data_IF_389692740644
#
_entry.id   IF_389692740644
#
_cell.length_a   1.000
_cell.length_b   1.000
_cell.length_c   1.000
_cell.angle_alpha   90.00
_cell.angle_beta   90.00
_cell.angle_gamma   90.00
#
_symmetry.space_group_name_H-M   'P 1'
#
loop_
_entity.id
_entity.type
_entity.pdbx_description
1 polymer ?
#
# COMPACT_ATOMS: atom_id res chain seq x y z
N UNK A 1 6.93 15.16 -25.83
CA UNK A 1 8.26 14.00 -25.69
C UNK A 1 7.99 13.66 -24.15
N UNK A 2 7.76 11.97 -24.16
CA UNK A 2 7.71 10.85 -23.59
C UNK A 2 8.90 11.02 -22.56
N UNK A 3 9.25 11.33 -21.06
CA UNK A 3 10.34 11.48 -20.42
C UNK A 3 11.09 9.76 -19.97
N UNK A 4 12.10 10.16 -20.41
CA UNK A 4 13.16 8.60 -20.00
C UNK A 4 12.48 7.46 -19.22
N UNK A 5 12.05 8.08 -17.59
CA UNK A 5 11.49 8.03 -16.80
C UNK A 5 10.61 6.59 -16.71
N UNK A 6 9.26 6.98 -17.78
CA UNK A 6 8.26 6.24 -18.26
C UNK A 6 9.02 5.16 -19.01
N UNK A 7 9.53 5.20 -19.81
CA UNK A 7 10.83 3.93 -20.11
C UNK A 7 10.99 2.94 -19.30
N UNK A 8 11.87 3.52 -18.28
CA UNK A 8 12.11 2.65 -17.69
C UNK A 8 11.19 1.40 -16.45
N UNK A 9 10.07 2.65 -16.23
CA UNK A 9 8.95 1.82 -15.45
C UNK A 9 7.92 1.03 -16.21
N UNK A 10 7.85 0.87 -17.84
CA UNK A 10 6.22 0.93 -18.51
C UNK A 10 5.95 -0.73 -18.20
N UNK A 11 4.95 -0.99 -18.16
CA UNK A 11 3.39 -0.40 -17.44
C UNK A 11 3.78 0.11 -15.87
N UNK A 12 3.73 1.60 -15.41
CA UNK A 12 4.54 1.50 -14.04
C UNK A 12 3.83 0.85 -12.61
N UNK A 13 2.45 0.55 -12.99
CA UNK A 13 1.74 -0.79 -12.43
C UNK A 13 1.02 -1.35 -12.99
N UNK A 14 0.29 -2.87 -12.22
CA UNK A 14 -0.18 -3.84 -13.03
C UNK A 14 -1.55 -3.84 -12.19
N UNK A 15 -2.97 -3.93 -13.05
CA UNK A 15 -3.93 -4.25 -12.92
C UNK A 15 -4.17 -5.91 -12.95
N UNK A 16 -4.14 -7.08 -11.83
CA UNK A 16 -4.48 -7.76 -12.09
C UNK A 16 -6.56 -8.32 -11.90
N UNK A 17 -7.00 -8.41 -12.93
CA UNK A 17 -8.63 -8.17 -12.85
C UNK A 17 -9.14 -9.88 -12.82
N UNK A 18 -9.76 -10.25 -11.94
CA UNK A 18 -10.83 -11.37 -11.86
C UNK A 18 -11.57 -11.70 -13.32
N UNK A 19 -11.70 -12.98 -13.34
CA UNK A 19 -12.74 -13.36 -14.84
C UNK A 19 -13.77 -12.50 -14.82
N UNK A 20 -14.25 -12.07 -13.87
CA UNK A 20 -15.02 -11.09 -13.26
C UNK A 20 -15.43 -10.73 -12.01
N UNK A 21 -15.53 -9.17 -11.76
CA UNK A 21 -15.56 -9.02 -10.22
C UNK A 21 -16.99 -9.21 -10.08
N UNK A 22 -16.64 -10.10 -8.56
CA UNK A 22 -17.85 -10.69 -7.94
C UNK A 22 -18.19 -9.91 -6.90
N UNK A 23 -17.03 -9.27 -6.06
CA UNK A 23 -17.66 -8.76 -4.96
C UNK A 23 -16.99 -7.27 -4.84
N UNK A 24 -17.28 -6.47 -3.41
CA UNK A 24 -17.26 -5.01 -3.77
C UNK A 24 -16.01 -4.50 -3.28
N UNK A 25 -14.81 -5.58 -3.03
CA UNK A 25 -13.65 -5.48 -2.84
C UNK A 25 -12.82 -4.68 -3.81
N UNK A 26 -11.69 -3.66 -3.47
CA UNK A 26 -10.12 -3.61 -4.56
C UNK A 26 -9.05 -3.83 -3.68
N UNK A 27 -8.12 -4.55 -4.29
CA UNK A 27 -6.82 -5.08 -3.01
C UNK A 27 -5.63 -4.02 -4.09
N UNK A 28 -4.76 -3.34 -3.10
CA UNK A 28 -3.77 -2.32 -3.93
C UNK A 28 -2.77 -2.84 -2.80
N UNK A 29 -1.34 -3.03 -3.91
CA UNK A 29 -0.32 -2.84 -3.05
C UNK A 29 1.13 -1.91 -3.63
N UNK A 30 0.77 -1.09 -3.02
CA UNK A 30 1.86 0.22 -3.49
C UNK A 30 3.24 0.21 -3.85
N UNK A 31 3.82 -0.70 -2.27
CA UNK A 31 5.06 -0.98 -2.32
C UNK A 31 5.84 -2.23 -2.50
N UNK A 32 5.20 -3.09 -3.03
CA UNK A 32 5.84 -4.83 -3.46
C UNK A 32 6.64 -4.20 -5.09
N UNK A 33 6.81 -3.23 -5.69
CA UNK A 33 7.56 -2.98 -6.65
C UNK A 33 9.14 -3.19 -6.85
N UNK A 34 9.67 -3.53 -7.59
CA UNK A 34 10.86 -4.30 -7.12
C UNK A 34 12.02 -4.00 -8.53
N UNK A 35 11.19 -2.70 -9.03
CA UNK A 35 12.34 -2.50 -10.70
C UNK A 35 13.28 -1.29 -10.06
N UNK A 36 14.37 -1.68 -10.23
CA UNK A 36 15.33 -0.35 -10.63
C UNK A 36 16.25 -0.39 -11.52
N UNK A 37 16.46 0.73 -12.17
CA UNK A 37 16.58 0.78 -12.99
C UNK A 37 18.05 1.48 -12.80
N UNK A 38 19.20 1.15 -13.99
CA UNK A 38 20.34 1.52 -13.86
C UNK A 38 20.70 3.07 -13.70
N UNK A 39 19.87 3.95 -13.85
CA UNK A 39 19.85 5.36 -13.85
C UNK A 39 19.92 5.46 -11.96
N UNK A 40 19.08 5.28 -11.52
CA UNK A 40 18.36 5.37 -10.06
C UNK A 40 19.44 4.52 -9.32
N UNK A 41 20.12 3.27 -9.75
CA UNK A 41 20.86 2.95 -8.68
C UNK A 41 22.57 3.65 -8.95
N UNK A 42 22.77 4.27 -9.79
CA UNK A 42 23.99 4.84 -9.86
C UNK A 42 23.89 6.11 -9.56
N UNK A 43 22.29 7.05 -9.51
CA UNK A 43 22.32 8.29 -8.45
C UNK A 43 22.12 7.80 -7.19
N UNK A 44 22.24 6.24 -6.69
CA UNK A 44 22.08 5.99 -4.97
C UNK A 44 23.85 6.03 -4.25
N UNK A 45 23.52 6.29 -3.65
CA UNK A 45 24.44 5.86 -2.37
C UNK A 45 24.25 4.23 -2.12
N UNK A 46 22.97 3.68 -1.91
CA UNK A 46 22.98 2.75 -1.49
C UNK A 46 23.59 1.58 -2.30
N UNK A 47 23.47 0.50 -2.55
CA UNK A 47 23.35 -0.71 -2.79
C UNK A 47 21.90 -0.99 -3.56
N UNK A 48 21.78 -2.18 -4.32
CA UNK A 48 20.20 -2.48 -4.44
C UNK A 48 19.73 -3.36 -3.30
N UNK A 49 20.77 -3.87 -2.95
CA UNK A 49 20.14 -4.58 -1.47
C UNK A 49 19.19 -3.84 -0.31
N UNK A 50 20.41 -2.78 -0.27
CA UNK A 50 20.33 -1.53 0.72
C UNK A 50 18.75 -0.96 0.45
N UNK A 51 18.55 -0.60 -0.34
CA UNK A 51 17.38 0.36 -1.57
C UNK A 51 15.94 -0.68 -1.04
N UNK A 52 16.44 -2.17 -1.53
CA UNK A 52 15.55 -3.18 -1.93
C UNK A 52 14.41 -3.41 0.14
N UNK A 53 15.02 -3.10 1.24
CA UNK A 53 14.90 -3.45 2.57
C UNK A 53 13.67 -2.41 2.73
N UNK A 54 13.28 -1.53 1.92
CA UNK A 54 12.19 -0.60 2.05
C UNK A 54 11.22 -1.12 1.61
N UNK A 55 11.24 -1.87 0.56
CA UNK A 55 9.87 -2.78 -0.14
C UNK A 55 9.36 -3.38 0.86
N UNK A 56 8.12 -3.18 0.36
CA UNK A 56 6.99 -4.50 1.02
C UNK A 56 7.25 -5.49 0.48
N UNK A 57 8.07 -6.33 -0.02
CA UNK A 57 8.36 -7.32 -0.88
C UNK A 57 7.68 -8.36 -0.68
N UNK A 58 7.45 -9.05 -1.85
CA UNK A 58 6.34 -10.21 -1.87
C UNK A 58 4.83 -10.19 -1.71
N UNK A 59 4.60 -8.80 -0.94
CA UNK A 59 3.09 -8.76 -0.47
C UNK A 59 2.37 -8.63 -1.74
N UNK A 60 2.48 -8.69 -2.71
CA UNK A 60 1.91 -8.58 -4.11
C UNK A 60 1.27 -10.16 -4.40
N UNK A 61 1.90 -10.87 -3.73
CA UNK A 61 2.58 -12.41 -3.94
C UNK A 61 1.68 -13.27 -2.88
N UNK A 62 1.40 -12.02 -1.93
CA UNK A 62 0.56 -13.02 -0.79
C UNK A 62 -0.50 -12.36 -0.84
N UNK A 63 -1.39 -11.49 -1.33
CA UNK A 63 -2.57 -11.05 -1.87
C UNK A 63 -2.73 -11.70 -2.83
N UNK A 64 -1.99 -12.34 -4.23
CA UNK A 64 -2.44 -12.52 -5.03
C UNK A 64 -3.80 -13.33 -5.18
N UNK A 65 -3.64 -14.43 -4.39
CA UNK A 65 -4.83 -15.60 -4.37
C UNK A 65 -6.58 -14.55 -4.37
N UNK A 66 -6.24 -13.33 -3.86
CA UNK A 66 -7.80 -12.56 -3.77
C UNK A 66 -8.47 -12.32 -5.34
N UNK A 67 -7.90 -12.27 -6.30
CA UNK A 67 -8.01 -12.25 -7.60
C UNK A 67 -9.16 -13.57 -7.76
N UNK A 68 -8.71 -14.92 -7.50
CA UNK A 68 -9.46 -15.84 -7.34
C UNK A 68 -11.07 -15.62 -6.30
N UNK A 69 -10.97 -14.76 -5.42
CA UNK A 69 -12.60 -14.89 -4.59
C UNK A 69 -13.18 -13.74 -5.83
N UNK A 70 -12.51 -13.00 -7.13
CA UNK A 70 -13.15 -11.95 -7.56
C UNK A 70 -13.13 -10.46 -7.23
N UNK A 71 -12.53 -10.11 -6.58
CA UNK A 71 -11.52 -8.90 -6.58
C UNK A 71 -9.85 -8.44 -7.72
N UNK A 72 -10.09 -7.44 -7.75
CA UNK A 72 -9.15 -6.90 -8.75
C UNK A 72 -8.15 -6.62 -7.68
N UNK A 73 -6.87 -7.08 -8.02
CA UNK A 73 -5.21 -6.49 -6.95
C UNK A 73 -4.74 -5.55 -7.97
N UNK A 74 -4.11 -4.30 -7.44
CA UNK A 74 -3.49 -3.20 -8.46
C UNK A 74 -1.93 -3.28 -7.60
N UNK A 75 -0.99 -3.19 -8.30
CA UNK A 75 0.67 -3.23 -7.70
C UNK A 75 1.49 -2.31 -8.45
N UNK A 76 2.57 -1.38 -7.70
CA UNK A 76 3.25 -1.03 -8.03
C UNK A 76 4.31 -1.63 -8.79
N UNK A 77 5.17 -1.14 -10.02
CA UNK A 77 6.58 -2.26 -10.35
C UNK A 77 7.75 -1.02 -9.87
N UNK A 78 7.91 0.20 -9.88
CA UNK A 78 8.94 0.90 -8.89
C UNK A 78 8.79 0.86 -7.38
N UNK A 79 9.63 1.03 -7.10
CA UNK A 79 10.11 0.95 -5.54
C UNK A 79 9.67 2.06 -4.94
N UNK A 80 9.08 2.33 -3.86
CA UNK A 80 8.83 3.27 -3.07
C UNK A 80 10.08 4.01 -2.34
N UNK A 81 11.11 3.29 -2.49
CA UNK A 81 12.33 4.66 -2.54
C UNK A 81 12.38 5.34 -3.55
N UNK A 82 11.94 5.11 -4.85
CA UNK A 82 11.95 5.67 -5.87
C UNK A 82 10.96 6.77 -5.50
N UNK A 83 9.51 6.37 -5.42
CA UNK A 83 8.67 7.27 -5.53
C UNK A 83 7.39 6.71 -4.19
N UNK A 84 7.11 6.97 -3.39
CA UNK A 84 6.15 6.90 -2.30
C UNK A 84 4.71 6.95 -2.19
N UNK A 85 4.01 6.25 -3.16
CA UNK A 85 2.82 6.32 -3.62
C UNK A 85 1.64 6.24 -2.32
N UNK A 86 2.14 5.94 -1.37
CA UNK A 86 0.80 6.09 -0.11
C UNK A 86 1.48 7.67 0.91
N UNK A 87 2.11 8.50 0.30
CA UNK A 87 1.89 9.92 0.81
C UNK A 87 1.07 10.73 -0.21
N UNK A 88 1.35 12.08 0.39
CA UNK A 88 0.49 13.25 -0.41
C UNK A 88 1.60 13.64 -1.60
N UNK A 89 0.62 13.70 -2.78
CA UNK A 89 1.79 14.06 -4.11
C UNK A 89 2.75 14.99 -4.08
N UNK A 90 2.41 16.27 -3.40
CA UNK A 90 3.52 16.99 -3.15
C UNK A 90 4.29 17.52 -1.91
N UNK A 91 4.16 16.20 -0.76
CA UNK A 91 5.12 15.94 0.26
C UNK A 91 6.17 16.09 0.08
N UNK A 92 6.81 17.20 0.10
CA UNK A 92 8.46 17.38 -0.65
C UNK A 92 9.46 17.66 0.80
N UNK A 93 10.95 17.31 0.73
CA UNK A 93 11.17 17.99 1.14
C UNK A 93 12.82 18.68 0.25
N UNK A 94 12.32 20.02 1.08
CA UNK A 94 12.84 21.48 -0.11
C UNK A 94 14.87 20.95 0.10
N UNK A 95 15.20 20.51 0.73
CA UNK A 95 16.65 19.93 1.12
C UNK A 95 16.84 19.11 0.05
N UNK A 96 16.48 18.44 -0.96
CA UNK A 96 16.78 17.03 -1.51
C UNK A 96 16.72 17.98 -3.10
N UNK A 97 16.07 18.92 -3.48
CA UNK A 97 15.54 19.55 -4.83
C UNK A 97 16.70 20.35 -4.95
N UNK A 98 17.73 20.44 -6.26
CA UNK A 98 18.18 21.67 -7.21
C UNK A 98 16.74 22.62 -7.28
N UNK A 99 16.93 23.81 -7.49
CA UNK A 99 15.20 24.50 -7.82
C UNK A 99 14.53 25.29 -6.87
N UNK A 100 13.46 25.65 -7.31
CA UNK A 100 12.18 26.34 -5.98
C UNK A 100 11.23 25.28 -6.51
N UNK A 101 10.94 24.92 -5.55
CA UNK A 101 9.61 23.23 -4.92
C UNK A 101 8.62 24.81 -5.79
N UNK A 102 7.40 24.09 -6.06
CA UNK A 102 6.00 24.65 -6.12
C UNK A 102 5.44 25.69 -4.81
N UNK A 103 5.15 26.93 -4.95
CA UNK A 103 4.52 27.15 -3.56
C UNK A 103 3.63 26.73 -3.07
N UNK A 104 2.52 25.44 -3.44
CA UNK A 104 1.73 24.62 -2.93
C UNK A 104 2.20 22.88 -2.12
N UNK A 105 4.13 23.13 -2.56
CA UNK A 105 4.38 21.60 -1.84
C UNK A 105 4.34 21.79 -0.38
N UNK A 106 4.04 20.87 0.72
CA UNK A 106 3.96 20.74 1.93
C UNK A 106 5.52 20.35 2.06
N UNK A 107 6.07 21.45 2.90
CA UNK A 107 7.45 20.78 3.07
C UNK A 107 7.82 20.89 4.07
N UNK A 108 6.76 21.22 5.12
CA UNK A 108 6.82 21.25 6.77
C UNK A 108 6.16 20.03 7.53
N UNK A 109 5.80 19.08 6.87
CA UNK A 109 5.35 17.38 7.73
C UNK A 109 6.21 16.97 7.76
N UNK A 110 5.80 16.48 9.78
CA UNK A 110 6.55 15.69 10.04
C UNK A 110 7.03 14.28 9.22
N UNK A 111 6.50 14.00 8.58
CA UNK A 111 6.96 13.13 7.64
C UNK A 111 8.40 13.64 6.77
N UNK A 112 8.02 14.88 6.35
CA UNK A 112 9.40 15.06 5.66
C UNK A 112 10.47 15.51 6.79
N UNK A 113 9.90 16.04 7.83
CA UNK A 113 10.98 16.30 8.69
C UNK A 113 11.92 15.12 8.96
N UNK A 114 11.06 13.80 8.64
CA UNK A 114 11.81 12.61 9.10
C UNK A 114 12.56 12.23 7.65
N UNK A 115 12.21 12.45 6.25
CA UNK A 115 12.66 12.33 5.49
C UNK A 115 12.10 10.73 4.55
N UNK A 116 10.82 11.22 5.24
CA UNK A 116 9.96 10.26 4.52
C UNK A 116 8.81 10.31 3.96
N UNK A 117 9.18 12.03 2.91
CA UNK A 117 8.25 12.02 1.90
C UNK A 117 7.60 11.50 0.70
N UNK A 118 7.23 12.11 -0.02
CA UNK A 118 6.94 11.09 -1.54
C UNK A 118 7.99 10.98 -2.33
N UNK A 119 8.98 11.90 -2.33
CA UNK A 119 10.36 11.28 -2.83
C UNK A 119 11.06 10.77 -1.82
N UNK A 120 11.50 9.81 -1.37
CA UNK A 120 11.93 9.72 -0.14
C UNK A 120 13.49 10.32 -0.07
N UNK A 121 14.01 10.40 1.12
CA UNK A 121 15.49 11.23 1.37
C UNK A 121 16.10 10.18 1.66
N UNK A 122 15.54 9.39 2.95
CA UNK A 122 16.60 8.23 3.22
C UNK A 122 15.69 7.19 3.26
N UNK A 123 16.33 5.47 3.78
CA UNK A 123 15.80 4.32 3.71
C UNK A 123 14.98 4.12 5.01
N UNK A 124 14.19 3.08 5.58
CA UNK A 124 13.64 2.84 6.90
C UNK A 124 14.76 2.66 7.87
N UNK A 125 15.86 2.36 7.47
CA UNK A 125 17.20 2.06 8.54
C UNK A 125 18.04 3.39 8.78
N UNK A 126 17.08 4.92 8.28
CA UNK A 126 17.85 5.64 8.21
C UNK A 126 18.99 6.71 7.12
N UNK A 127 19.39 5.89 6.68
CA UNK A 127 20.45 6.13 5.52
C UNK A 127 19.77 7.06 4.62
N UNK A 128 20.74 7.45 3.79
CA UNK A 128 20.35 8.56 2.54
C UNK A 128 20.85 7.68 1.14
N UNK A 129 19.27 7.46 0.48
CA UNK A 129 19.33 7.53 -0.90
C UNK A 129 20.33 8.16 -2.09
N UNK A 130 20.19 9.63 -1.99
CA UNK A 130 20.39 10.12 -3.14
C UNK A 130 21.63 10.69 -2.71
N UNK A 131 23.10 10.61 -4.22
CA UNK A 131 24.51 11.00 -3.31
C UNK A 131 24.60 12.78 -3.61
N UNK A 132 23.58 13.06 -4.38
CA UNK A 132 23.42 14.92 -4.34
C UNK A 132 21.79 15.23 -4.42
N UNK A 133 21.79 16.02 -4.51
CA UNK A 133 20.40 17.02 -4.72
C UNK A 133 19.75 16.32 -6.33
N UNK A 134 18.29 16.05 -5.92
CA UNK A 134 17.98 16.11 -7.35
C UNK A 134 17.06 17.33 -7.79
N UNK A 135 17.29 17.70 -9.44
CA UNK A 135 16.76 18.95 -9.95
C UNK A 135 15.34 18.73 -9.61
N UNK A 136 14.46 19.41 -9.40
CA UNK A 136 12.67 19.73 -8.76
C UNK A 136 11.95 19.53 -9.81
N UNK A 137 12.50 19.41 -11.13
CA UNK A 137 11.60 18.86 -12.45
C UNK A 137 11.83 17.41 -13.01
N UNK A 138 12.77 16.52 -12.19
CA UNK A 138 13.08 15.28 -11.61
C UNK A 138 11.53 14.74 -10.78
N UNK A 139 11.21 15.60 -9.88
CA UNK A 139 10.23 14.74 -8.61
C UNK A 139 9.40 15.21 -9.85
N UNK A 140 8.75 16.26 -10.24
CA UNK A 140 7.87 16.83 -10.68
C UNK A 140 7.44 15.44 -11.81
N UNK A 141 8.23 15.15 -12.67
CA UNK A 141 7.80 13.89 -13.66
C UNK A 141 7.77 12.94 -12.91
N UNK A 142 8.41 12.42 -11.95
CA UNK A 142 8.08 11.22 -11.35
C UNK A 142 6.41 11.53 -10.82
N UNK A 143 6.15 12.64 -10.23
CA UNK A 143 4.67 12.58 -9.98
C UNK A 143 3.55 12.77 -10.64
N UNK A 144 3.84 13.80 -12.23
CA UNK A 144 3.13 13.52 -12.83
C UNK A 144 2.57 12.60 -14.06
N UNK A 145 3.99 11.54 -14.27
CA UNK A 145 4.26 10.07 -14.66
C UNK A 145 3.42 8.79 -14.26
N UNK A 146 4.46 8.92 -12.78
CA UNK A 146 4.43 7.50 -11.99
C UNK A 146 2.76 7.66 -10.90
N UNK A 147 2.90 8.77 -10.05
CA UNK A 147 2.05 9.13 -9.10
C UNK A 147 0.75 9.00 -9.27
N UNK A 148 0.65 10.64 -10.47
CA UNK A 148 -1.03 10.18 -11.05
C UNK A 148 -1.33 9.22 -11.75
N UNK A 149 -1.01 8.64 -12.52
CA UNK A 149 -1.29 7.46 -13.25
C UNK A 149 -2.01 6.50 -12.71
N UNK A 150 -0.99 6.31 -11.15
CA UNK A 150 -1.35 5.09 -10.49
C UNK A 150 -2.51 5.39 -9.54
N UNK A 151 -2.68 6.74 -9.38
CA UNK A 151 -3.55 7.04 -7.97
C UNK A 151 -5.24 7.58 -9.23
N UNK A 152 -4.79 7.65 -10.28
CA UNK A 152 -6.33 7.88 -11.22
C UNK A 152 -6.82 6.10 -10.97
N UNK A 153 -5.61 5.15 -11.39
CA UNK A 153 -6.20 4.06 -11.93
C UNK A 153 -7.27 3.50 -10.44
N UNK A 154 -6.22 3.45 -9.24
CA UNK A 154 -6.88 3.15 -8.01
C UNK A 154 -8.35 3.80 -7.45
N UNK A 155 -8.14 4.95 -8.25
CA UNK A 155 -10.05 5.59 -8.06
C UNK A 155 -10.76 5.20 -9.31
N UNK A 156 -10.36 4.96 -10.07
CA UNK A 156 -11.27 4.31 -11.07
C UNK A 156 -11.60 3.42 -10.22
N UNK A 157 -10.90 2.46 -10.33
CA UNK A 157 -11.07 0.71 -9.53
C UNK A 157 -12.37 0.85 -8.70
N UNK A 158 -12.22 1.63 -7.65
CA UNK A 158 -12.57 2.31 -6.45
C UNK A 158 -14.09 2.54 -6.86
N UNK A 159 -14.55 3.81 -7.53
CA UNK A 159 -15.37 3.89 -7.94
C UNK A 159 -16.53 2.95 -9.58
N UNK A 160 -15.62 1.91 -9.68
CA UNK A 160 -16.42 1.17 -10.55
C UNK A 160 -16.84 -0.20 -9.73
N UNK A 161 -15.88 -0.29 -8.22
CA UNK A 161 -16.36 -1.30 -7.65
C UNK A 161 -17.99 -0.49 -6.87
N UNK A 162 -17.73 0.71 -6.72
CA UNK A 162 -18.60 1.22 -5.65
C UNK A 162 -20.09 1.19 -6.53
N UNK A 163 -19.80 2.09 -7.95
CA UNK A 163 -20.98 1.30 -9.09
C UNK A 163 -21.12 0.61 -9.05
N UNK A 164 -20.80 -0.51 -8.73
CA UNK A 164 -21.30 -2.00 -9.16
C UNK A 164 -21.94 -2.42 -8.40
N UNK A 165 -20.99 -2.29 -7.32
CA UNK A 165 -22.19 -3.33 -5.97
C UNK A 165 -22.73 -2.12 -4.75
N UNK A 166 -22.67 -0.92 -4.77
CA UNK A 166 -23.41 0.40 -3.84
C UNK A 166 -22.32 0.67 -3.05
N UNK A 167 -21.17 0.12 -2.87
CA UNK A 167 -20.63 0.16 -2.28
C UNK A 167 -19.35 -0.70 -2.40
N UNK A 168 -17.64 0.33 -1.95
CA UNK A 168 -16.36 -0.29 -2.35
C UNK A 168 -15.65 -0.72 -0.82
N UNK A 169 -14.93 -1.75 -0.72
CA UNK A 169 -14.03 -1.64 0.51
C UNK A 169 -12.46 -1.93 -0.24
N UNK A 170 -11.41 -0.89 0.11
CA UNK A 170 -10.47 -1.18 -0.49
C UNK A 170 -9.57 -1.46 0.72
N UNK A 171 -8.56 -2.59 0.27
CA UNK A 171 -7.67 -2.60 1.24
C UNK A 171 -6.39 -2.51 0.55
N UNK A 172 -5.99 -2.15 1.24
CA UNK A 172 -4.19 -1.59 1.61
C UNK A 172 -3.65 -2.61 2.05
N UNK A 173 -2.48 -3.08 1.11
CA UNK A 173 -1.83 -4.15 1.73
C UNK A 173 -0.70 -3.68 1.27
N UNK A 174 0.12 -4.11 2.74
CA UNK A 174 1.57 -3.42 3.24
C UNK A 174 2.40 -4.82 4.48
N UNK A 175 3.60 -4.65 4.46
CA UNK A 175 4.50 -5.09 4.95
C UNK A 175 5.34 -4.03 5.91
N UNK A 176 5.36 -4.48 7.14
CA UNK A 176 6.22 -3.98 8.24
C UNK A 176 7.59 -4.39 8.34
N UNK A 177 8.49 -3.62 9.03
CA UNK A 177 9.88 -4.39 9.45
C UNK A 177 9.68 -5.34 11.42
N UNK A 178 9.82 -6.15 11.61
CA UNK A 178 9.96 -6.81 12.41
C UNK A 178 9.98 -6.26 13.95
N UNK A 179 11.23 -4.73 13.71
CA UNK A 179 11.23 -3.97 14.88
C UNK A 179 10.17 -3.05 15.53
N UNK A 180 9.14 -2.79 14.22
CA UNK A 180 8.33 -1.62 14.49
C UNK A 180 6.89 -2.16 15.23
N UNK A 181 7.34 -3.39 15.92
CA UNK A 181 5.78 -3.23 16.52
C UNK A 181 6.81 -4.26 17.64
N UNK A 182 7.81 -3.50 18.67
CA UNK A 182 7.63 -4.00 19.83
C UNK A 182 7.07 -3.98 21.17
N UNK A 183 6.30 -4.29 21.81
CA UNK A 183 5.35 -4.40 22.85
C UNK A 183 6.65 -4.19 23.92
N UNK A 184 6.17 -2.91 24.92
CA UNK A 184 6.96 -3.31 26.16
C UNK A 184 6.80 -4.75 27.11
N UNK A 185 5.48 -5.48 26.74
CA UNK A 185 5.49 -6.90 27.78
C UNK A 185 5.74 -7.94 26.20
N UNK A 186 6.49 -7.86 25.41
CA UNK A 186 7.33 -8.78 24.87
C UNK A 186 6.54 -9.18 23.54
N UNK A 187 5.36 -9.19 23.19
CA UNK A 187 4.69 -9.76 21.95
C UNK A 187 4.70 -9.13 21.10
N UNK A 188 5.12 -9.38 20.05
CA UNK A 188 5.11 -8.84 18.76
C UNK A 188 3.85 -8.80 17.59
N UNK A 189 3.29 -8.45 17.50
CA UNK A 189 2.10 -8.69 16.60
C UNK A 189 2.78 -8.86 15.28
N UNK A 190 1.84 -9.96 14.35
CA UNK A 190 1.77 -10.26 13.16
C UNK A 190 1.37 -9.77 12.48
N UNK A 191 0.26 -8.83 12.27
CA UNK A 191 -0.50 -8.06 11.54
C UNK A 191 -1.22 -6.97 12.59
N UNK A 192 -0.77 -5.82 11.36
CA UNK A 192 -1.20 -4.55 12.21
C UNK A 192 -2.60 -3.87 11.23
N UNK A 193 -3.85 -3.52 11.50
CA UNK A 193 -5.13 -3.22 11.21
C UNK A 193 -4.96 -1.46 11.44
N UNK A 194 -5.15 -0.83 9.65
CA UNK A 194 -5.19 0.52 10.15
C UNK A 194 -6.47 1.12 9.61
N UNK A 195 -7.76 1.46 10.45
CA UNK A 195 -8.76 1.72 9.60
C UNK A 195 -8.70 3.88 9.76
N UNK A 196 -7.45 4.59 10.54
CA UNK A 196 -7.71 6.08 10.84
C UNK A 196 -8.03 5.93 11.47
N UNK A 197 -8.09 5.38 12.83
CA UNK A 197 -8.95 5.18 14.33
C UNK A 197 -10.61 5.72 13.87
N UNK A 198 -11.22 4.85 13.03
CA UNK A 198 -12.67 5.06 12.40
C UNK A 198 -12.92 5.53 12.19
N UNK A 199 -12.16 6.60 10.97
CA UNK A 199 -12.44 7.30 10.24
C UNK A 199 -12.18 6.96 8.28
N UNK A 200 -12.01 6.05 8.14
CA UNK A 200 -11.58 5.27 6.63
C UNK A 200 -12.39 4.68 6.39
N UNK A 201 -13.34 3.15 7.76
CA UNK A 201 -13.98 2.50 6.85
C UNK A 201 -14.99 2.44 8.18
N UNK A 202 -16.21 1.86 7.98
CA UNK A 202 -17.13 1.01 8.96
C UNK A 202 -16.37 0.22 10.00
N UNK A 203 -16.63 0.23 11.43
CA UNK A 203 -16.33 -0.90 12.27
C UNK A 203 -16.14 -2.06 12.20
N UNK A 204 -17.43 -2.63 11.42
CA UNK A 204 -17.83 -4.16 10.89
C UNK A 204 -16.45 -4.50 9.55
N UNK A 205 -16.02 -4.06 8.99
CA UNK A 205 -14.88 -4.19 8.62
C UNK A 205 -13.55 -4.37 8.95
N UNK A 206 -13.22 -3.71 10.54
CA UNK A 206 -12.13 -4.09 10.51
C UNK A 206 -12.08 -5.05 12.05
N UNK A 207 -13.43 -5.24 11.93
CA UNK A 207 -13.94 -6.19 13.65
C UNK A 207 -14.15 -7.64 12.47
N UNK A 208 -14.47 -7.80 11.89
CA UNK A 208 -14.61 -9.01 10.47
C UNK A 208 -13.49 -9.25 9.97
N UNK A 209 -12.68 -8.38 10.05
CA UNK A 209 -10.80 -8.72 9.46
C UNK A 209 -10.06 -9.54 10.57
N UNK A 210 -10.17 -8.12 11.95
CA UNK A 210 -9.24 -8.70 13.23
C UNK A 210 -9.72 -9.90 13.26
N UNK A 211 -11.33 -10.56 13.41
CA UNK A 211 -11.69 -12.02 14.11
C UNK A 211 -11.23 -12.87 13.17
N UNK A 212 -11.24 -12.26 11.51
CA UNK A 212 -10.87 -13.48 10.47
C UNK A 212 -9.55 -14.03 10.91
N UNK A 213 -8.15 -13.13 11.22
CA UNK A 213 -7.20 -13.65 11.20
C UNK A 213 -6.45 -13.95 12.95
N UNK A 214 -7.62 -13.69 13.68
CA UNK A 214 -7.29 -14.17 14.65
C UNK A 214 -7.86 -15.40 14.69
N UNK A 215 -8.65 -16.08 14.28
CA UNK A 215 -9.41 -17.21 14.21
C UNK A 215 -8.26 -18.27 13.41
N UNK A 216 -7.21 -17.70 12.37
CA UNK A 216 -6.06 -18.30 12.27
C UNK A 216 -4.87 -18.60 13.19
N UNK A 217 -5.22 -18.02 14.12
CA UNK A 217 -3.87 -17.74 14.94
C UNK A 217 -2.62 -16.59 14.94
N UNK A 218 -3.03 -15.44 14.26
CA UNK A 218 -2.33 -14.30 14.02
C UNK A 218 -2.69 -13.38 15.28
N UNK A 219 -1.53 -12.87 15.94
CA UNK A 219 -1.55 -11.89 17.28
C UNK A 219 -1.99 -10.40 16.18
N UNK A 220 -3.44 -9.99 16.30
CA UNK A 220 -3.79 -8.72 15.68
C UNK A 220 -3.85 -7.62 16.47
N UNK A 221 -3.10 -6.13 15.68
CA UNK A 221 -3.24 -5.19 17.28
C UNK A 221 -3.69 -4.05 15.70
N UNK A 222 -4.88 -2.84 16.26
CA UNK A 222 -5.40 -1.83 15.70
C UNK A 222 -4.61 -0.65 15.82
N UNK A 223 -4.44 -0.18 14.63
CA UNK A 223 -3.35 1.54 14.41
C UNK A 223 -2.20 1.66 15.20
N UNK A 224 -1.76 0.94 15.72
CA UNK A 224 -1.02 0.97 16.17
C UNK A 224 0.55 0.19 16.09
N UNK A 225 2.27 0.38 15.38
CA UNK A 225 2.51 2.05 15.51
C UNK A 225 1.61 2.51 13.45
N UNK A 226 1.20 1.48 13.02
CA UNK A 226 0.32 2.65 11.71
C UNK A 226 -1.14 2.19 11.72
N UNK A 227 -1.68 3.19 11.76
CA UNK A 227 -3.00 3.87 11.32
C UNK A 227 -3.69 3.77 10.32
N UNK A 228 -2.71 3.66 9.26
CA UNK A 228 -3.24 4.04 7.75
C UNK A 228 -2.30 5.28 7.20
N UNK A 229 -2.09 5.19 5.98
CA UNK A 229 -1.40 6.29 5.16
C UNK A 229 -2.23 6.74 4.28
N UNK A 230 -2.05 7.56 3.42
CA UNK A 230 -2.53 8.33 2.40
C UNK A 230 -3.41 7.98 2.08
N UNK A 231 -3.23 6.29 1.33
CA UNK A 231 -4.23 5.90 0.29
C UNK A 231 -5.11 5.58 1.33
N UNK A 232 -5.35 5.08 2.82
CA UNK A 232 -6.35 5.06 3.73
C UNK A 232 -7.26 5.98 3.65
N UNK A 233 -6.27 7.40 4.29
CA UNK A 233 -7.47 8.61 4.69
C UNK A 233 -7.67 9.33 3.53
N UNK A 234 -7.31 8.99 2.34
CA UNK A 234 -7.66 10.26 1.16
C UNK A 234 -8.71 9.05 0.25
N UNK A 235 -9.05 7.33 0.39
CA UNK A 235 -10.00 6.82 -0.31
C UNK A 235 -10.58 6.28 0.61
N UNK A 236 -10.32 6.28 2.01
CA UNK A 236 -11.84 6.21 2.79
C UNK A 236 -12.68 7.26 3.00
N UNK A 237 -14.08 7.46 2.61
CA UNK A 237 -14.84 7.95 2.67
C UNK A 237 -16.43 7.19 2.92
N UNK A 238 -16.56 6.37 4.58
CA UNK A 238 -17.43 5.97 5.02
C UNK A 238 -18.80 6.38 4.56
N UNK A 239 -19.09 7.91 4.54
CA UNK A 239 -20.21 8.72 4.49
C UNK A 239 -21.23 8.34 2.73
N UNK A 240 -20.05 7.97 2.23
CA UNK A 240 -20.28 7.78 0.66
C UNK A 240 -20.00 6.23 0.31
N UNK A 241 -20.17 5.29 1.43
CA UNK A 241 -19.97 4.14 1.04
C UNK A 241 -18.73 3.44 0.43
N UNK A 242 -17.33 4.25 0.45
CA UNK A 242 -16.11 4.01 0.18
C UNK A 242 -15.44 3.97 1.53
N UNK A 243 -15.07 2.17 1.25
CA UNK A 243 -14.34 2.47 3.08
C UNK A 243 -12.93 1.36 2.59
N UNK A 244 -11.98 2.09 3.04
CA UNK A 244 -10.64 1.53 3.27
C UNK A 244 -9.85 1.36 4.79
N UNK A 245 -9.23 -0.13 4.59
CA UNK A 245 -8.90 -0.60 5.45
C UNK A 245 -6.99 -0.95 5.32
N UNK A 246 -6.09 -0.15 6.17
CA UNK A 246 -4.33 -0.64 5.36
C UNK A 246 -4.57 -2.33 6.66
N UNK A 247 -3.54 -3.00 5.81
CA UNK A 247 -3.27 -4.32 6.76
C UNK A 247 -1.68 -4.41 6.27
N UNK A 248 -0.88 -4.65 7.32
CA UNK A 248 0.38 -4.30 7.77
C UNK A 248 0.94 -5.77 8.15
N UNK A 249 1.31 -6.62 7.50
CA UNK A 249 2.38 -7.69 7.96
C UNK A 249 3.34 -7.76 8.05
N UNK A 250 3.76 -8.39 9.79
CA UNK A 250 4.68 -8.39 10.01
C UNK A 250 6.18 -9.23 8.63
N UNK A 251 7.31 -8.37 8.29
CA UNK A 251 8.25 -9.82 7.57
C UNK A 251 8.68 -10.84 8.34
N UNK A 252 8.89 -10.71 9.71
CA UNK A 252 9.82 -11.96 9.63
C UNK A 252 8.69 -12.91 9.88
N UNK A 253 7.40 -13.00 9.77
CA UNK A 253 6.46 -14.27 9.50
C UNK A 253 6.58 -14.86 7.76
N UNK A 254 7.11 -14.31 7.24
CA UNK A 254 7.10 -14.48 5.87
C UNK A 254 8.68 -14.57 5.19
N UNK A 255 9.12 -13.86 5.22
CA UNK A 255 10.51 -13.38 5.07
C UNK A 255 11.70 -13.49 5.96
N UNK A 256 12.60 -13.54 5.65
CA UNK A 256 14.64 -12.98 6.09
C UNK A 256 14.97 -11.60 5.42
N UNK A 257 14.47 -10.44 6.80
CA UNK A 257 14.72 -9.13 6.40
C UNK A 257 16.12 -8.84 5.94
N UNK A 258 17.06 -9.69 6.00
CA UNK A 258 18.21 -9.27 5.16
C UNK A 258 18.78 -9.93 4.28
N UNK A 259 18.53 -10.84 4.05
CA UNK A 259 18.53 -11.78 2.55
C UNK A 259 17.36 -11.75 1.53
N UNK A 260 16.38 -11.03 1.92
CA UNK A 260 14.87 -11.06 1.14
C UNK A 260 14.80 -12.37 0.68
N UNK A 261 14.78 -13.37 1.39
CA UNK A 261 14.56 -14.48 1.16
C UNK A 261 13.29 -14.99 1.76
N UNK A 262 11.92 -15.44 0.81
CA UNK A 262 11.17 -16.32 0.82
C UNK A 262 11.25 -17.41 2.64
N UNK A 263 10.71 -17.34 3.75
CA UNK A 263 10.21 -18.22 4.58
C UNK A 263 9.64 -19.81 4.22
N UNK A 264 9.70 -20.62 4.55
CA UNK A 264 9.04 -22.13 4.53
C UNK A 264 7.19 -21.42 4.57
N UNK A 265 6.85 -20.78 5.56
CA UNK A 265 6.04 -20.16 6.18
C UNK A 265 4.99 -19.43 5.23
N UNK A 266 5.31 -18.78 3.96
CA UNK A 266 5.17 -17.96 3.28
C UNK A 266 3.98 -18.43 1.78
N UNK A 267 3.38 -19.66 1.29
CA UNK A 267 2.34 -20.17 1.19
C UNK A 267 1.51 -20.11 2.35
N UNK A 268 1.84 -20.94 3.06
CA UNK A 268 0.59 -20.76 4.35
C UNK A 268 -0.11 -19.17 4.63
N UNK A 269 0.66 -18.86 4.52
CA UNK A 269 0.24 -16.94 4.93
C UNK A 269 -0.57 -16.69 4.11
N UNK A 270 -0.19 -17.02 3.14
CA UNK A 270 -1.21 -16.52 1.68
C UNK A 270 -2.16 -17.04 1.71
N UNK A 271 -2.62 -18.35 1.75
CA UNK A 271 -3.67 -19.05 1.89
C UNK A 271 -4.15 -18.66 3.13
N UNK A 272 -3.64 -18.71 4.11
CA UNK A 272 -4.70 -17.79 5.34
C UNK A 272 -5.07 -16.45 5.28
N UNK A 273 -4.09 -15.27 4.39
CA UNK A 273 -5.31 -14.34 4.13
C UNK A 273 -6.06 -14.71 2.99
N UNK A 274 -6.06 -15.44 1.95
CA UNK A 274 -7.13 -15.72 1.16
C UNK A 274 -8.28 -15.76 1.69
N UNK A 275 -8.36 -17.50 3.04
CA UNK A 275 -9.54 -17.87 3.71
C UNK A 275 -9.49 -16.51 4.69
N UNK A 276 -9.05 -15.63 4.98
CA UNK A 276 -9.85 -14.74 5.88
C UNK A 276 -10.01 -13.60 5.07
N UNK A 277 -10.04 -13.11 4.21
CA UNK A 277 -10.64 -12.59 2.97
C UNK A 277 -12.16 -13.01 2.54
N UNK A 278 -11.97 -14.57 2.01
CA UNK A 278 -12.95 -14.92 1.76
C UNK A 278 -14.32 -14.78 2.87
N UNK A 279 -13.82 -15.44 4.18
CA UNK A 279 -14.53 -15.49 4.96
C UNK A 279 -15.20 -13.46 5.37
N UNK A 280 -14.68 -12.77 5.36
CA UNK A 280 -14.99 -11.41 5.57
C UNK A 280 -15.85 -10.82 4.52
N UNK A 281 -15.61 -11.31 3.11
CA UNK A 281 -16.62 -11.57 2.10
C UNK A 281 -17.57 -12.01 1.94
N UNK A 282 -17.48 -13.53 2.81
CA UNK A 282 -19.21 -14.04 2.55
C UNK A 282 -19.76 -13.55 3.78
N UNK A 283 -19.15 -13.10 5.01
CA UNK A 283 -20.05 -12.09 5.97
C UNK A 283 -20.75 -10.85 5.42
N UNK A 284 -19.75 -9.69 5.03
CA UNK A 284 -20.27 -8.72 4.90
C UNK A 284 -21.20 -8.80 3.59
N UNK A 285 -21.33 -9.59 2.54
CA UNK A 285 -22.58 -10.33 1.81
C UNK A 285 -23.73 -10.64 2.16
N UNK A 286 -23.97 -11.39 3.31
CA UNK A 286 -24.68 -11.69 4.45
C UNK A 286 -25.39 -10.66 5.24
N UNK A 287 -24.99 -9.75 5.88
CA UNK A 287 -25.38 -8.59 6.50
C UNK A 287 -26.16 -7.26 5.33
N UNK A 288 -26.02 -7.50 3.78
CA UNK A 288 -26.72 -6.88 3.00
C UNK A 288 -28.44 -6.93 2.99
N UNK A 289 -29.20 -5.84 3.35
CA UNK A 289 -30.51 -5.89 3.42
C UNK A 289 -30.51 -6.20 1.58
N UNK A 290 -31.65 -7.45 1.95
CA UNK A 290 -32.21 -7.44 0.04
C UNK A 290 -32.49 -6.39 -0.65
N UNK A 291 -31.51 -6.56 -1.70
CA UNK A 291 -32.37 -5.39 -2.57
C UNK A 291 -33.70 -5.42 -2.66
N UNK A 292 -34.20 -4.14 -2.62
CA UNK A 292 -35.69 -4.06 -3.43
C UNK A 292 -35.47 -3.98 -4.84
N UNK A 293 -35.71 -5.23 -5.44
CA UNK A 293 -36.30 -5.43 -6.79
C UNK A 293 -36.67 -4.09 -7.03
N UNK A 294 -36.36 -3.12 -7.66
CA UNK A 294 -37.03 -2.15 -8.62
C UNK A 294 -37.68 -2.46 -9.24
N UNK A 295 -39.40 -2.84 -9.10
CA UNK A 295 -40.14 -3.51 -10.29
C UNK A 295 -40.80 -1.62 -10.73
N UNK A 296 -40.34 -1.02 -11.88
CA UNK A 296 -41.25 -0.57 -12.84
C UNK A 296 -39.72 -0.60 -14.15
#
# INVERSE_FOLDING_TARGET
MRPAITDEFEPPFVVIEPAGQTVPFVFNVPHAGAIYPASFLAASRLDALALRRSEDAYVDELFAPVVDLGAPLMTARFPRAYLDLNREPYELDSRMFEGRLPPFANTRSMRVAGGLGTVPRIVADGQEIYATRLPVDEALQRIEWLYKPYHRALRQLIRRTAQTFGQSFLIDCHSMPSTSVSRDDGAKADIVLGDRYGTSCTPLLIELTEAALRGRGYTVIRNKPYAGGFITEHYGEPTLDRHALQVEINRSIYMDERSLQKKPGFGSLAQDLALAFSEVIETLAGERPPQQIAAE
#
